data_IF_564979830557
#
_entry.id   IF_564979830557
#
_cell.length_a   1.000
_cell.length_b   1.000
_cell.length_c   1.000
_cell.angle_alpha   90.00
_cell.angle_beta   90.00
_cell.angle_gamma   90.00
#
_symmetry.space_group_name_H-M   'P 1'
#
loop_
_entity.id
_entity.type
_entity.pdbx_description
1 polymer ?
#
# COMPACT_ATOMS: atom_id res chain seq x y z
N UNK A 1 15.98 16.75 5.99
CA UNK A 1 15.61 15.97 5.64
C UNK A 1 13.90 16.29 6.13
N UNK A 2 13.18 15.38 5.72
CA UNK A 2 11.60 15.93 6.33
C UNK A 2 11.32 14.77 7.58
N UNK A 3 10.20 14.96 8.25
CA UNK A 3 9.92 14.33 9.08
C UNK A 3 9.82 12.96 8.65
N UNK A 4 10.23 11.87 9.40
CA UNK A 4 9.73 10.44 9.06
C UNK A 4 8.24 10.03 9.57
N UNK A 5 7.38 9.54 8.34
CA UNK A 5 5.95 9.06 8.33
C UNK A 5 6.18 7.95 9.10
N UNK A 6 5.03 8.18 9.96
CA UNK A 6 4.51 6.87 11.16
C UNK A 6 3.60 6.07 10.04
N UNK A 7 3.79 5.34 9.70
CA UNK A 7 2.58 4.50 8.94
C UNK A 7 1.87 3.64 9.79
N UNK A 8 2.47 3.11 11.19
CA UNK A 8 1.34 2.83 12.53
C UNK A 8 0.10 3.73 12.39
N UNK A 9 0.64 4.85 12.67
CA UNK A 9 -0.60 5.93 12.69
C UNK A 9 -1.18 6.40 11.99
N UNK A 10 -0.90 6.54 10.34
CA UNK A 10 -1.88 6.63 9.25
C UNK A 10 -2.48 5.23 9.35
N UNK A 11 -2.23 4.40 9.33
CA UNK A 11 -3.15 2.66 9.34
C UNK A 11 -4.18 3.25 10.52
N UNK A 12 -3.53 3.38 11.50
CA UNK A 12 -4.52 3.09 12.90
C UNK A 12 -5.53 4.03 12.66
N UNK A 13 -5.06 5.43 11.50
CA UNK A 13 -6.78 6.51 11.31
C UNK A 13 -7.29 5.79 10.32
N UNK A 14 -7.12 4.39 10.02
CA UNK A 14 -8.05 4.40 8.69
C UNK A 14 -7.62 4.18 7.10
N UNK A 15 -6.10 4.34 7.03
CA UNK A 15 -5.61 3.92 5.79
C UNK A 15 -5.75 2.57 5.26
N UNK A 16 -5.95 2.54 4.36
CA UNK A 16 -6.29 1.60 3.43
C UNK A 16 -4.82 1.05 2.72
N UNK A 17 -4.80 -0.56 3.11
CA UNK A 17 -3.35 -0.99 2.86
C UNK A 17 -3.43 -1.56 1.60
N UNK A 18 -2.99 -1.37 0.35
CA UNK A 18 -2.74 -1.65 -0.78
C UNK A 18 -1.72 -2.61 -0.92
N UNK A 19 -1.96 -4.03 -1.55
CA UNK A 19 -0.42 -4.68 -1.87
C UNK A 19 -0.80 -4.84 -3.54
N UNK A 20 0.37 -4.40 -3.94
CA UNK A 20 0.75 -4.37 -5.66
C UNK A 20 1.04 -5.43 -6.32
N UNK A 21 1.41 -6.71 -5.06
CA UNK A 21 2.04 -7.83 -5.84
C UNK A 21 1.17 -8.69 -6.51
N UNK A 22 1.18 -9.59 -6.74
CA UNK A 22 0.54 -10.78 -7.79
C UNK A 22 -0.42 -11.62 -6.77
N UNK A 23 -1.26 -11.65 -7.36
CA UNK A 23 -2.41 -12.21 -6.91
C UNK A 23 -2.16 -13.80 -5.75
N UNK A 24 -0.86 -14.51 -7.07
CA UNK A 24 -0.33 -15.73 -6.31
C UNK A 24 0.61 -15.37 -4.88
N UNK A 25 1.57 -14.05 -5.22
CA UNK A 25 1.86 -14.17 -4.09
C UNK A 25 1.11 -13.44 -2.86
N UNK A 26 0.15 -12.55 -3.20
CA UNK A 26 -0.90 -12.23 -2.00
C UNK A 26 -1.26 -13.60 -1.37
N UNK A 27 -1.54 -14.49 -1.93
CA UNK A 27 -2.37 -15.64 -1.31
C UNK A 27 -1.87 -16.66 -0.44
N UNK A 28 -0.35 -15.99 -0.89
CA UNK A 28 1.04 -17.19 -0.06
C UNK A 28 0.87 -16.02 1.25
N UNK A 29 0.64 -14.72 2.17
CA UNK A 29 0.35 -14.14 2.71
C UNK A 29 0.59 -13.16 2.67
N UNK A 30 -0.36 -11.87 3.45
CA UNK A 30 -0.20 -10.31 3.31
C UNK A 30 -1.10 -10.14 4.42
N UNK A 31 -0.52 -8.77 4.62
CA UNK A 31 -1.05 -8.23 5.75
C UNK A 31 -2.83 -8.04 5.83
N UNK A 32 -2.96 -8.30 6.86
CA UNK A 32 -4.32 -8.20 7.18
C UNK A 32 -5.08 -6.95 7.14
N UNK A 33 -6.11 -7.54 6.52
CA UNK A 33 -7.61 -5.80 5.56
C UNK A 33 -6.38 -6.06 4.40
N UNK A 34 -5.45 -6.04 3.94
CA UNK A 34 -4.58 -5.76 2.71
C UNK A 34 -5.65 -5.90 1.36
N UNK A 35 -5.89 -4.70 0.86
CA UNK A 35 -7.01 -5.07 -0.96
C UNK A 35 -5.47 -5.71 -1.59
N UNK A 36 -5.62 -6.50 -2.43
CA UNK A 36 -5.05 -6.51 -3.51
C UNK A 36 -5.22 -6.14 -4.92
N UNK A 37 -4.34 -5.19 -5.29
CA UNK A 37 -4.69 -5.01 -6.82
C UNK A 37 -2.76 -5.04 -7.68
N UNK A 38 -2.58 -5.75 -8.29
CA UNK A 38 -1.67 -5.93 -9.03
C UNK A 38 -0.54 -4.81 -9.58
N UNK A 39 0.32 -4.65 -9.72
CA UNK A 39 0.70 -3.30 -10.11
C UNK A 39 0.35 -2.54 -11.40
N UNK A 40 0.48 -3.79 -11.89
CA UNK A 40 -0.15 -3.85 -13.22
C UNK A 40 -1.45 -3.86 -13.95
N UNK A 41 -2.28 -3.78 -13.00
CA UNK A 41 -3.97 -3.65 -13.20
C UNK A 41 -3.92 -2.39 -12.45
N UNK A 42 -3.08 -1.63 -11.42
CA UNK A 42 -3.79 -0.73 -11.01
C UNK A 42 -4.44 0.56 -11.67
N UNK A 43 -3.91 1.05 -12.50
CA UNK A 43 -4.18 1.96 -13.24
C UNK A 43 -5.91 1.77 -13.78
N UNK A 44 -6.10 0.41 -14.01
CA UNK A 44 -7.29 0.47 -14.40
C UNK A 44 -8.16 0.37 -13.42
N UNK A 45 -7.87 -0.39 -11.92
CA UNK A 45 -8.93 -0.22 -11.01
C UNK A 45 -8.54 0.61 -9.87
N UNK A 46 -8.01 1.15 -10.32
CA UNK A 46 -7.70 2.35 -9.42
C UNK A 46 -9.02 3.01 -8.32
N UNK A 47 -9.75 3.28 -8.92
CA UNK A 47 -11.26 3.28 -8.78
C UNK A 47 -11.93 3.07 -7.75
N UNK A 48 -11.40 1.58 -7.30
CA UNK A 48 -11.90 0.83 -6.55
C UNK A 48 -11.45 1.39 -4.99
N UNK A 49 -10.86 2.35 -5.16
CA UNK A 49 -10.12 2.69 -3.97
C UNK A 49 -10.50 4.52 -3.53
N UNK A 50 -10.82 4.13 -2.22
CA UNK A 50 -11.53 5.12 -1.59
C UNK A 50 -10.57 6.51 -1.40
N UNK A 51 -11.00 7.71 -2.34
CA UNK A 51 -9.86 8.50 -2.41
C UNK A 51 -10.18 9.82 -0.68
N UNK A 52 -10.90 9.58 -0.29
CA UNK A 52 -11.19 10.09 0.99
C UNK A 52 -10.16 9.78 2.18
N UNK A 53 -9.19 8.66 2.17
CA UNK A 53 -8.34 7.75 3.05
C UNK A 53 -7.06 7.67 2.32
N UNK A 54 -5.95 7.74 3.22
CA UNK A 54 -4.97 7.30 2.87
C UNK A 54 -4.75 6.23 1.94
N UNK A 55 -3.87 6.02 1.36
CA UNK A 55 -3.58 4.42 0.71
C UNK A 55 -1.73 4.31 1.17
N UNK A 56 -1.63 2.80 2.10
CA UNK A 56 -0.30 2.67 2.03
C UNK A 56 0.08 0.99 1.28
N UNK A 57 0.81 1.76 0.17
CA UNK A 57 1.68 0.57 -0.55
C UNK A 57 2.25 -0.15 -0.24
N UNK A 58 1.85 -1.70 -0.45
CA UNK A 58 3.35 -2.33 -0.13
C UNK A 58 3.78 -3.96 -1.18
N UNK A 59 4.77 -3.74 -1.42
CA UNK A 59 4.70 -5.12 -2.28
C UNK A 59 6.21 -6.29 -1.68
N UNK A 60 6.66 -6.77 -2.04
CA UNK A 60 7.72 -7.79 -1.81
C UNK A 60 8.98 -6.62 -1.15
N UNK A 61 9.49 -5.66 -1.62
CA UNK A 61 10.73 -5.11 -1.18
C UNK A 61 10.73 -3.41 -1.15
N UNK A 62 9.30 -2.66 -1.73
CA UNK A 62 9.08 -1.72 -1.74
C UNK A 62 9.53 -1.60 -3.08
N UNK A 63 9.82 -1.67 -4.04
CA UNK A 63 10.44 -1.27 -5.47
C UNK A 63 9.04 -0.89 -6.58
N UNK A 64 8.43 -1.94 -6.65
CA UNK A 64 6.84 -2.29 -6.74
C UNK A 64 5.44 -0.78 -6.05
N UNK A 65 5.80 -1.32 -4.94
CA UNK A 65 4.70 0.21 -4.29
C UNK A 65 5.44 1.15 -4.60
N UNK A 66 6.98 1.70 -5.04
CA UNK A 66 7.26 2.71 -4.80
C UNK A 66 6.35 3.31 -6.15
N UNK A 67 6.32 2.63 -7.28
CA UNK A 67 5.62 3.07 -8.50
C UNK A 67 4.31 3.08 -8.38
N UNK A 68 4.40 2.63 -7.66
CA UNK A 68 2.16 2.32 -7.24
C UNK A 68 2.27 3.77 -6.71
N UNK A 69 2.83 4.21 -5.85
CA UNK A 69 2.77 5.15 -5.05
C UNK A 69 2.70 6.66 -5.78
N UNK A 70 3.53 6.70 -7.08
CA UNK A 70 3.93 7.98 -8.39
C UNK A 70 2.22 7.41 -9.01
N UNK A 71 1.52 6.05 -8.80
CA UNK A 71 0.70 6.36 -9.76
C UNK A 71 -0.43 6.90 -8.82
N UNK A 72 -0.27 6.56 -7.80
CA UNK A 72 -1.44 6.95 -6.72
C UNK A 72 -1.73 8.46 -6.45
N UNK A 73 -0.47 8.95 -6.24
CA UNK A 73 -0.18 10.71 -6.36
C UNK A 73 -0.95 11.18 -7.48
N UNK A 74 -0.39 10.94 -8.32
CA UNK A 74 -0.85 11.59 -9.96
C UNK A 74 -2.79 11.62 -9.96
N UNK A 75 -2.95 10.46 -9.90
CA UNK A 75 -4.36 9.90 -9.55
C UNK A 75 -4.81 10.96 -8.40
N UNK A 76 -4.55 12.10 -7.63
CA UNK A 76 -5.25 12.74 -6.54
C UNK A 76 -5.04 12.26 -4.89
N UNK A 77 -4.73 11.16 -4.69
CA UNK A 77 -4.39 9.59 -3.57
C UNK A 77 -3.93 10.54 -2.85
N UNK A 78 -3.96 10.45 -1.53
CA UNK A 78 -2.49 10.40 -0.57
C UNK A 78 -2.11 9.22 -0.44
N UNK A 79 -0.65 9.07 -0.82
CA UNK A 79 -0.06 7.66 -0.84
C UNK A 79 1.09 7.53 -0.07
N UNK A 80 1.47 6.36 0.29
CA UNK A 80 3.04 6.34 1.11
C UNK A 80 3.49 4.75 0.86
N UNK A 81 4.41 5.03 0.43
CA UNK A 81 5.60 3.58 0.46
C UNK A 81 5.69 2.90 1.53
N UNK A 82 4.61 1.73 2.15
CA UNK A 82 4.86 0.75 3.00
C UNK A 82 6.25 -0.08 2.51
N UNK A 83 6.91 -0.31 1.77
CA UNK A 83 7.92 -1.05 1.80
C UNK A 83 7.65 -2.61 1.30
N UNK A 84 8.21 -4.01 1.93
CA UNK A 84 8.26 -4.91 1.93
C UNK A 84 6.77 -5.22 2.66
N UNK A 85 6.03 -6.09 2.39
CA UNK A 85 4.55 -6.34 3.24
C UNK A 85 4.94 -7.07 4.30
N UNK A 86 5.74 -8.06 4.57
CA UNK A 86 6.01 -8.75 5.90
C UNK A 86 6.64 -8.10 6.96
N UNK A 87 7.64 -6.86 6.65
CA UNK A 87 7.95 -5.64 7.34
C UNK A 87 7.01 -4.76 8.05
N UNK A 88 6.21 -4.31 7.10
CA UNK A 88 4.43 -3.55 7.05
C UNK A 88 3.78 -4.41 8.31
N UNK A 89 3.66 -5.65 8.00
CA UNK A 89 2.69 -6.25 8.76
C UNK A 89 3.39 -6.57 10.40
N UNK A 90 4.77 -7.02 10.49
CA UNK A 90 5.21 -6.85 12.06
C UNK A 90 5.34 -5.27 12.52
N UNK A 91 5.19 -4.50 11.75
CA UNK A 91 4.99 -2.61 12.63
C UNK A 91 3.73 -3.18 13.04
N UNK A 92 2.66 -3.13 12.36
CA UNK A 92 1.45 -3.13 12.21
C UNK A 92 0.62 -4.06 13.37
N UNK A 93 0.95 -5.04 13.19
CA UNK A 93 0.56 -6.14 13.49
C UNK A 93 1.47 -7.43 14.57
N UNK A 94 2.72 -7.03 14.91
CA UNK A 94 3.64 -7.51 15.61
C UNK A 94 3.85 -7.97 16.97
#
# INVERSE_FOLDING_TARGET
>A
MGPKVDLKEICNKGAVILDVRTTGEFAQGHVKGAINIPLDRLQQQIKKLPKDKPVVACCLSGGRSGSAVSILKAEGYEAYNGGGWSSLDRELNG
#
